data_IF_317018829996
#
_entry.id   IF_317018829996
#
_cell.length_a   1.000
_cell.length_b   1.000
_cell.length_c   1.000
_cell.angle_alpha   90.00
_cell.angle_beta   90.00
_cell.angle_gamma   90.00
#
_symmetry.space_group_name_H-M   'P 1'
#
loop_
_entity.id
_entity.type
_entity.pdbx_description
1 polymer ?
#
# COMPACT_ATOMS: atom_id res chain seq x y z
N UNK A 1 7.30 -18.61 -8.13
CA UNK A 1 8.04 -18.08 -6.77
C UNK A 1 7.39 -17.36 -6.28
N UNK A 2 7.87 -17.78 -4.74
CA UNK A 2 7.33 -17.02 -3.75
C UNK A 2 8.17 -16.28 -2.56
N UNK A 3 7.39 -15.44 -2.58
CA UNK A 3 8.07 -14.44 -1.50
C UNK A 3 7.54 -14.03 -0.43
N UNK A 4 7.77 -13.28 0.59
CA UNK A 4 7.17 -12.42 0.98
C UNK A 4 7.26 -11.04 0.90
N UNK A 5 6.57 -10.02 1.49
CA UNK A 5 6.51 -9.04 0.96
C UNK A 5 7.79 -8.02 1.96
N UNK A 6 7.74 -8.94 3.08
CA UNK A 6 9.03 -8.22 4.01
C UNK A 6 10.51 -8.74 3.12
N UNK A 7 9.94 -9.75 2.21
CA UNK A 7 11.53 -9.51 1.51
C UNK A 7 11.46 -10.25 0.43
N UNK A 8 11.79 -9.58 -0.62
CA UNK A 8 11.43 -9.02 -2.18
C UNK A 8 12.52 -9.65 -2.93
N UNK A 9 12.46 -11.10 -3.98
CA UNK A 9 13.58 -11.13 -4.41
C UNK A 9 14.07 -10.37 -5.53
N UNK A 10 13.99 -9.52 -5.40
CA UNK A 10 14.23 -8.61 -6.62
C UNK A 10 15.03 -7.37 -6.01
N UNK A 11 15.88 -7.06 -7.35
CA UNK A 11 17.13 -5.98 -7.35
C UNK A 11 15.87 -4.18 -7.04
N UNK A 12 16.80 -3.62 -6.39
CA UNK A 12 16.91 -2.36 -6.31
C UNK A 12 16.45 -1.57 -7.20
N UNK A 13 15.39 -0.65 -6.96
CA UNK A 13 14.82 0.35 -7.83
C UNK A 13 14.46 -0.40 -9.40
N UNK A 14 14.08 -2.09 -9.31
CA UNK A 14 13.21 -2.40 -10.41
C UNK A 14 12.12 -2.63 -11.13
N UNK A 15 11.55 -1.71 -10.33
CA UNK A 15 10.16 -1.69 -10.78
C UNK A 15 9.61 0.23 -10.57
N UNK A 16 8.67 0.25 -11.57
CA UNK A 16 7.81 1.68 -12.13
C UNK A 16 6.64 1.91 -11.11
N UNK A 17 5.97 0.65 -10.80
CA UNK A 17 4.91 0.29 -9.64
C UNK A 17 4.58 -0.84 -9.02
N UNK A 18 4.47 -0.19 -7.87
CA UNK A 18 3.82 -1.17 -6.87
C UNK A 18 2.54 -1.41 -6.46
N UNK A 19 1.58 -2.35 -7.01
CA UNK A 19 0.09 -2.56 -6.20
C UNK A 19 -0.05 -2.99 -5.28
N UNK A 20 -0.81 -2.80 -3.99
CA UNK A 20 -1.38 -3.51 -3.46
C UNK A 20 -2.95 -3.54 -3.07
N UNK A 21 -3.52 -4.80 -3.41
CA UNK A 21 -4.78 -4.88 -3.00
C UNK A 21 -5.03 -5.70 -2.07
N UNK A 22 -5.67 -5.60 -0.49
CA UNK A 22 -6.11 -5.43 0.41
C UNK A 22 -5.86 -6.35 1.31
N UNK A 23 -4.07 -5.73 1.32
CA UNK A 23 -3.11 -6.69 1.58
C UNK A 23 -2.18 -6.37 2.74
N UNK A 24 -1.30 -4.90 2.34
CA UNK A 24 -0.77 -4.20 3.12
C UNK A 24 -0.85 -4.10 4.95
N UNK A 25 -2.05 -4.14 5.33
CA UNK A 25 -2.47 -4.18 6.58
C UNK A 25 -2.08 -5.74 7.44
N UNK A 26 -2.17 -6.64 6.71
CA UNK A 26 -1.72 -8.15 6.92
C UNK A 26 -0.16 -8.11 7.51
N UNK A 27 0.67 -7.29 6.69
CA UNK A 27 2.03 -7.05 6.52
C UNK A 27 2.79 -7.18 8.52
N UNK A 28 4.03 -7.26 8.32
CA UNK A 28 4.59 -6.43 8.90
C UNK A 28 5.09 -5.48 8.15
N UNK A 29 4.30 -3.77 8.63
CA UNK A 29 4.18 -2.60 7.61
C UNK A 29 6.10 -2.14 8.17
N UNK A 30 6.66 -2.30 8.65
CA UNK A 30 8.00 -1.90 8.70
C UNK A 30 8.72 -2.41 7.58
N UNK A 31 8.89 -3.68 7.81
CA UNK A 31 9.84 -4.54 6.73
C UNK A 31 9.14 -4.38 5.52
N UNK A 32 7.62 -4.62 5.20
CA UNK A 32 6.83 -4.61 3.92
C UNK A 32 7.30 -3.45 3.37
N UNK A 33 7.38 -2.21 4.14
CA UNK A 33 7.74 -0.44 4.05
C UNK A 33 9.00 -0.28 3.20
N UNK A 34 9.98 -0.74 4.00
CA UNK A 34 11.34 -1.06 3.52
C UNK A 34 11.16 -1.16 1.92
N UNK A 35 10.85 -2.67 2.02
CA UNK A 35 11.06 -3.55 0.73
C UNK A 35 10.14 -2.82 -0.78
N UNK A 36 9.04 -2.06 -0.38
CA UNK A 36 8.48 -1.27 -1.30
C UNK A 36 9.09 -0.41 -1.79
N UNK A 37 9.50 0.35 -0.61
CA UNK A 37 10.58 1.56 -0.94
C UNK A 37 12.25 1.32 -1.62
N UNK A 38 12.94 -0.01 -1.67
CA UNK A 38 13.56 -0.58 -1.90
C UNK A 38 13.46 -0.86 -3.58
N UNK A 39 12.64 -1.94 -3.87
CA UNK A 39 12.28 -2.19 -5.46
C UNK A 39 11.80 -1.45 -6.22
N UNK A 40 11.16 -0.08 -5.53
CA UNK A 40 10.07 1.14 -6.24
C UNK A 40 11.78 2.12 -6.89
N UNK A 41 11.79 2.42 -7.85
CA UNK A 41 12.65 3.18 -8.08
C UNK A 41 12.65 4.80 -7.75
N UNK A 42 13.09 5.77 -7.86
CA UNK A 42 12.88 6.89 -7.73
C UNK A 42 11.42 7.45 -8.68
N UNK A 43 10.19 8.64 -8.07
CA UNK A 43 9.62 9.13 -9.27
C UNK A 43 8.86 7.70 -9.45
N UNK A 44 8.99 6.48 -9.00
CA UNK A 44 7.78 5.19 -9.51
C UNK A 44 6.26 5.50 -8.16
N UNK A 45 5.68 4.88 -8.56
CA UNK A 45 4.59 4.68 -7.78
C UNK A 45 3.82 3.70 -7.10
N UNK A 46 3.17 4.13 -6.11
CA UNK A 46 2.68 2.79 -4.97
C UNK A 46 0.96 2.76 -5.77
N UNK A 47 0.43 1.94 -5.59
CA UNK A 47 -0.86 1.92 -5.94
C UNK A 47 -1.85 1.13 -4.60
N UNK A 48 -2.42 1.84 -4.16
CA UNK A 48 -3.16 1.15 -2.77
C UNK A 48 -4.49 0.96 -3.62
N UNK A 49 -5.38 -0.14 -3.16
CA UNK A 49 -6.49 -0.83 -3.28
C UNK A 49 -7.23 -1.17 -1.63
N UNK A 50 -7.87 -0.53 -0.58
CA UNK A 50 -8.35 -1.02 0.62
C UNK A 50 -9.86 -0.92 0.89
N UNK A 51 -9.61 -1.91 2.12
CA UNK A 51 -11.52 -1.38 2.83
C UNK A 51 -11.40 -0.17 3.67
N UNK A 52 -12.04 0.42 3.08
CA UNK A 52 -13.07 1.31 4.23
C UNK A 52 -12.86 1.07 5.78
N UNK A 53 -12.77 1.61 6.73
CA UNK A 53 -12.86 1.73 7.99
C UNK A 53 -14.57 1.17 8.32
N UNK A 54 -15.44 1.72 7.52
CA UNK A 54 -16.58 0.93 7.95
C UNK A 54 -17.02 -0.45 8.36
N UNK A 55 -17.38 -1.11 8.91
CA UNK A 55 -17.83 -2.57 9.25
C UNK A 55 -18.91 -2.81 9.04
N UNK A 56 -19.17 -3.45 7.99
CA UNK A 56 -20.24 -4.07 7.89
C UNK A 56 -20.62 -5.08 7.85
N UNK A 57 -19.70 -5.81 8.59
CA UNK A 57 -19.49 -7.94 8.48
C UNK A 57 -19.22 -8.24 7.65
N UNK A 58 -18.10 -7.37 6.33
CA UNK A 58 -17.75 -8.31 5.26
C UNK A 58 -16.01 -7.70 5.62
N UNK A 59 -15.46 -8.46 5.21
CA UNK A 59 -13.71 -8.24 4.86
C UNK A 59 -13.10 -8.41 6.39
N UNK A 60 -11.54 -7.92 6.42
CA UNK A 60 -11.03 -7.77 7.78
C UNK A 60 -11.75 -6.89 8.89
N UNK A 61 -11.97 -7.29 9.88
CA UNK A 61 -12.34 -6.67 11.34
C UNK A 61 -11.51 -5.26 11.07
N UNK A 62 -12.53 -3.96 11.74
CA UNK A 62 -12.15 -2.80 11.15
C UNK A 62 -10.92 -2.26 12.05
N UNK A 63 -10.07 -2.78 13.06
CA UNK A 63 -9.34 -2.52 13.87
C UNK A 63 -7.77 -2.54 13.00
N UNK A 64 -7.92 -3.79 12.62
CA UNK A 64 -6.89 -4.32 11.32
C UNK A 64 -6.78 -3.25 9.94
N UNK A 65 -7.71 -2.85 9.47
CA UNK A 65 -8.12 -1.82 8.47
C UNK A 65 -7.00 -0.52 8.67
N UNK A 66 -6.50 -0.31 7.59
CA UNK A 66 -5.90 1.43 7.44
C UNK A 66 -6.56 2.55 6.87
N UNK A 67 -6.62 3.65 7.14
CA UNK A 67 -7.39 4.88 6.91
C UNK A 67 -6.24 5.56 5.78
N UNK A 68 -6.48 6.28 5.10
CA UNK A 68 -6.27 7.26 4.00
C UNK A 68 -4.98 7.22 5.02
N UNK A 69 -5.32 8.12 6.34
CA UNK A 69 -4.18 8.59 6.81
C UNK A 69 -2.97 7.97 7.40
N UNK A 70 -3.43 6.67 7.64
CA UNK A 70 -2.40 5.49 8.07
C UNK A 70 -1.70 5.31 7.02
N UNK A 71 -2.27 5.07 5.70
CA UNK A 71 -1.08 5.12 4.29
C UNK A 71 -0.38 6.22 4.09
N UNK A 72 -1.12 7.36 4.19
CA UNK A 72 -0.27 9.02 4.14
C UNK A 72 0.71 8.99 5.34
N UNK A 73 0.95 8.34 6.52
CA UNK A 73 1.35 8.75 7.79
C UNK A 73 2.45 7.51 7.33
N UNK A 74 2.73 6.15 6.65
CA UNK A 74 2.83 5.32 6.54
C UNK A 74 4.31 5.46 5.44
N UNK A 75 3.73 5.78 4.19
CA UNK A 75 4.61 6.62 3.42
C UNK A 75 4.62 8.04 3.05
N UNK A 76 5.14 8.47 4.11
CA UNK A 76 5.59 9.91 4.26
C UNK A 76 6.56 10.44 3.42
N UNK A 77 7.09 9.80 2.89
CA UNK A 77 8.00 10.54 1.61
C UNK A 77 7.42 10.46 0.60
N UNK A 78 6.43 10.13 0.36
CA UNK A 78 5.41 9.82 -1.53
C UNK A 78 4.25 10.76 -1.27
N UNK A 79 4.64 11.90 -1.91
CA UNK A 79 3.27 12.52 -2.55
C UNK A 79 1.80 11.65 -3.10
N UNK A 80 0.73 12.48 -2.81
CA UNK A 80 -0.19 11.80 -3.24
C UNK A 80 -0.65 12.19 -4.31
N UNK A 81 -0.68 12.08 -5.67
CA UNK A 81 -1.00 11.97 -6.56
C UNK A 81 -2.74 11.84 -6.94
N UNK A 82 -3.19 10.41 -6.70
CA UNK A 82 -4.79 10.66 -6.43
C UNK A 82 -5.22 9.96 -5.64
N UNK A 83 -6.86 10.12 -5.45
CA UNK A 83 -7.60 9.41 -4.37
C UNK A 83 -8.53 8.56 -5.96
N UNK A 84 -8.91 7.41 -5.30
CA UNK A 84 -9.90 6.58 -6.15
C UNK A 84 -11.10 5.99 -5.45
N UNK A 85 -11.94 6.54 -5.53
CA UNK A 85 -13.42 6.05 -4.87
C UNK A 85 -14.08 4.57 -5.51
N UNK A 86 -14.24 3.75 -4.81
CA UNK A 86 -14.50 1.92 -5.68
C UNK A 86 -15.88 1.61 -5.07
N UNK A 87 -16.90 2.68 -4.11
CA UNK A 87 -18.21 2.96 -4.00
C UNK A 87 -17.68 2.55 -2.47
N UNK A 88 -19.14 1.55 -1.87
CA UNK A 88 -19.29 1.61 -0.62
C UNK A 88 -18.24 1.23 0.41
N UNK A 89 -17.67 0.33 -0.27
CA UNK A 89 -16.22 -0.71 0.55
C UNK A 89 -14.82 -0.62 0.70
N UNK A 90 -14.40 -0.12 -0.30
CA UNK A 90 -13.55 0.41 -0.57
C UNK A 90 -12.41 1.97 -1.60
N UNK A 91 -11.37 1.75 -1.11
CA UNK A 91 -10.75 3.44 -1.86
C UNK A 91 -9.50 2.99 -2.10
N UNK A 92 -9.26 3.58 -2.93
CA UNK A 92 -7.64 3.96 -3.44
C UNK A 92 -7.01 4.99 -3.38
N UNK A 93 -5.39 4.69 -3.67
CA UNK A 93 -4.54 5.64 -3.26
C UNK A 93 -3.22 5.60 -4.36
N UNK A 94 -3.12 6.85 -5.21
CA UNK A 94 -1.77 6.87 -5.90
C UNK A 94 -1.03 7.59 -5.61
N UNK A 95 0.32 6.99 -5.34
CA UNK A 95 1.35 7.83 -4.33
C UNK A 95 2.08 7.84 -5.44
N UNK A 96 3.50 8.94 -5.24
CA UNK A 96 4.61 8.74 -6.22
C UNK A 96 5.73 9.04 -5.14
N UNK A 97 6.92 8.37 -5.34
CA UNK A 97 8.03 8.42 -4.55
C UNK A 97 8.74 9.98 -5.00
N UNK A 98 9.27 10.43 -3.84
CA UNK A 98 9.62 11.65 -4.21
C UNK A 98 11.37 11.27 -3.95
#
# INVERSE_FOLDING_TARGET
MRALAEELPFDDSSFDLVFMANSFHDFDRERAKAEVNRVLRQGGYIAIYDWKKNYIGLGPPPWIRMSEEDYLRTFERYQLVKRLDFGEHHYGLLLRKL
#
